data_IF_736487708431
#
_entry.id   IF_736487708431
#
_cell.length_a   1.000
_cell.length_b   1.000
_cell.length_c   1.000
_cell.angle_alpha   90.00
_cell.angle_beta   90.00
_cell.angle_gamma   90.00
#
_symmetry.space_group_name_H-M   'P 1'
#
loop_
_entity.id
_entity.type
_entity.pdbx_description
1 polymer ?
#
# COMPACT_ATOMS: atom_id res chain seq x y z
N UNK A 1 9.38 -10.16 7.16
CA UNK A 1 9.57 -12.02 6.23
C UNK A 1 7.66 -11.51 5.58
N UNK A 2 7.76 -10.49 4.58
CA UNK A 2 6.10 -10.53 4.07
C UNK A 2 6.10 -11.82 3.36
N UNK A 3 5.05 -12.20 2.74
CA UNK A 3 4.02 -13.03 2.25
C UNK A 3 2.94 -12.68 1.48
N UNK A 4 3.23 -13.19 0.08
CA UNK A 4 1.84 -12.88 -1.26
C UNK A 4 0.79 -12.90 -0.10
N UNK A 5 -0.10 -11.53 0.00
CA UNK A 5 -1.56 -11.34 0.87
C UNK A 5 -1.33 -10.48 2.25
N UNK A 6 0.01 -10.38 2.31
CA UNK A 6 0.20 -9.74 3.51
C UNK A 6 0.29 -8.60 3.25
N UNK A 7 -0.06 -7.60 3.82
CA UNK A 7 -0.68 -5.70 3.57
C UNK A 7 1.00 -5.25 3.53
N UNK A 8 0.79 -4.51 2.25
CA UNK A 8 2.11 -4.04 1.70
C UNK A 8 2.39 -2.47 2.00
N UNK A 9 3.94 -2.48 2.10
CA UNK A 9 4.18 -0.98 2.72
C UNK A 9 4.29 -0.03 1.01
N UNK A 10 3.21 1.33 1.41
CA UNK A 10 2.93 2.47 0.55
C UNK A 10 4.56 2.90 0.56
N UNK A 11 4.97 3.40 -0.70
CA UNK A 11 6.34 4.24 0.02
C UNK A 11 5.90 5.58 -0.05
N UNK A 12 6.63 6.14 0.73
CA UNK A 12 6.73 7.44 1.39
C UNK A 12 6.77 8.30 0.34
N UNK A 13 5.36 9.53 0.83
CA UNK A 13 5.21 10.68 0.55
C UNK A 13 6.00 11.60 -0.20
N UNK A 14 6.32 11.89 -1.76
CA UNK A 14 7.66 12.59 -1.85
C UNK A 14 7.18 14.17 -1.90
N UNK A 15 5.80 14.36 -1.12
CA UNK A 15 5.47 15.51 -1.75
C UNK A 15 4.58 15.88 0.01
N UNK A 16 4.50 17.38 0.31
CA UNK A 16 3.39 17.64 1.23
C UNK A 16 1.98 17.90 0.37
N UNK A 17 1.82 17.41 -0.74
CA UNK A 17 0.27 17.24 -1.06
C UNK A 17 -0.26 15.81 -1.38
N UNK A 18 1.03 15.11 -1.62
CA UNK A 18 0.59 13.59 -2.02
C UNK A 18 0.29 13.16 -0.60
N UNK A 19 0.83 13.91 0.51
CA UNK A 19 0.90 13.26 2.14
C UNK A 19 -0.53 13.39 2.83
N UNK A 20 -0.84 14.99 2.10
CA UNK A 20 -2.50 15.23 2.93
C UNK A 20 -3.06 14.48 1.80
N UNK A 21 -3.48 13.83 0.79
CA UNK A 21 -4.22 13.44 0.28
C UNK A 21 -3.94 11.86 0.53
N UNK A 22 -3.01 11.08 1.31
CA UNK A 22 -3.19 10.11 1.74
C UNK A 22 -3.65 9.87 3.18
N UNK A 23 -3.94 10.94 3.46
CA UNK A 23 -4.02 10.99 4.93
C UNK A 23 -5.94 11.37 4.82
N UNK A 24 -6.36 12.34 4.06
CA UNK A 24 -7.87 12.32 3.68
C UNK A 24 -8.19 11.33 2.98
N UNK A 25 -7.46 10.02 1.79
CA UNK A 25 -8.04 9.18 1.43
C UNK A 25 -8.35 8.13 2.53
N UNK A 26 -8.95 7.16 2.85
CA UNK A 26 -8.84 6.15 3.89
C UNK A 26 -9.23 4.98 3.19
N UNK A 27 -10.31 4.37 2.44
CA UNK A 27 -10.72 3.70 2.37
C UNK A 27 -10.17 2.34 1.75
N UNK A 28 -8.81 2.56 1.26
CA UNK A 28 -7.79 1.31 0.81
C UNK A 28 -6.30 1.33 1.51
N UNK A 29 -6.37 2.29 2.38
CA UNK A 29 -4.80 2.82 2.63
C UNK A 29 -5.10 2.72 4.12
N UNK A 30 -4.24 2.38 5.17
CA UNK A 30 -4.54 2.44 6.71
C UNK A 30 -2.97 3.20 6.95
N UNK A 31 -2.73 4.33 7.23
CA UNK A 31 -1.83 5.22 7.74
C UNK A 31 -1.45 4.68 9.27
N UNK A 32 -0.17 4.44 9.83
CA UNK A 32 -0.34 4.72 11.32
C UNK A 32 0.74 6.20 11.31
N UNK A 33 1.55 6.73 10.36
CA UNK A 33 2.40 7.45 10.59
C UNK A 33 2.45 8.39 9.06
N UNK A 34 2.32 9.41 8.72
CA UNK A 34 2.69 10.34 7.62
C UNK A 34 3.39 9.96 6.44
N UNK A 35 4.47 9.02 7.10
CA UNK A 35 5.52 8.04 5.91
C UNK A 35 5.03 6.61 6.28
N UNK A 36 4.34 6.21 7.25
CA UNK A 36 4.40 4.44 7.06
C UNK A 36 2.75 4.70 7.34
N UNK A 37 2.31 4.10 5.56
CA UNK A 37 1.06 3.34 5.67
C UNK A 37 1.16 2.29 4.58
N UNK A 38 0.29 1.22 4.81
CA UNK A 38 0.44 0.36 4.36
C UNK A 38 -0.65 0.12 3.73
N UNK A 39 -0.94 -0.93 2.55
CA UNK A 39 -2.10 -1.44 1.44
C UNK A 39 -2.34 -2.80 1.49
N UNK A 40 -3.47 -3.01 1.19
CA UNK A 40 -4.04 -4.38 1.44
C UNK A 40 -3.80 -4.86 0.20
N UNK A 41 -3.33 -6.05 -0.71
CA UNK A 41 -3.30 -6.46 -1.70
C UNK A 41 -3.58 -7.98 -1.34
N UNK A 42 -4.49 -8.36 -2.57
CA UNK A 42 -5.08 -9.65 -2.13
C UNK A 42 -4.20 -10.92 -2.76
N UNK A 43 -3.69 -11.48 -1.95
CA UNK A 43 -3.19 -12.92 -3.01
C UNK A 43 -3.08 -13.26 -3.90
N UNK A 44 -4.40 -13.23 -4.32
CA UNK A 44 -4.92 -13.77 -6.00
C UNK A 44 -4.64 -12.69 -6.98
N UNK A 45 -4.16 -11.35 -6.78
CA UNK A 45 -3.86 -10.23 -7.43
C UNK A 45 -2.46 -10.43 -7.80
N UNK A 46 -1.53 -11.03 -6.16
CA UNK A 46 -0.03 -10.72 -6.27
C UNK A 46 -0.35 -12.15 -7.58
N UNK A 47 -0.15 -12.91 -7.13
CA UNK A 47 0.29 -14.18 -7.71
C UNK A 47 -0.19 -13.69 -9.51
N UNK A 48 -1.16 -13.46 -9.71
CA UNK A 48 -1.97 -13.00 -11.16
C UNK A 48 -0.45 -12.13 -12.12
N UNK A 49 -0.27 -11.32 -11.32
CA UNK A 49 0.81 -10.55 -11.52
C UNK A 49 2.76 -10.87 -11.75
N UNK A 50 2.57 -11.80 -10.67
CA UNK A 50 3.70 -12.59 -10.89
C UNK A 50 4.05 -14.02 -12.01
N UNK A 51 3.11 -14.50 -11.80
CA UNK A 51 3.01 -15.63 -12.90
C UNK A 51 2.73 -15.27 -14.22
N UNK A 52 3.31 -14.06 -14.82
CA UNK A 52 3.25 -14.02 -16.33
C UNK A 52 4.08 -15.08 -16.76
N UNK A 53 3.37 -15.85 -17.45
CA UNK A 53 3.78 -17.30 -18.57
C UNK A 53 3.72 -16.35 -19.68
#
# INVERSE_FOLDING_TARGET
DWRPGDDVIVPTAGSCGTAKERMEQKDDIRCYDWFFCTKKIDKSTIFKKILKK
#
